data_IF_906281233750
#
_entry.id   IF_906281233750
#
_cell.length_a   1.000
_cell.length_b   1.000
_cell.length_c   1.000
_cell.angle_alpha   90.00
_cell.angle_beta   90.00
_cell.angle_gamma   90.00
#
_symmetry.space_group_name_H-M   'P 1'
#
loop_
_entity.id
_entity.type
_entity.pdbx_description
1 polymer ?
#
# COMPACT_ATOMS: atom_id res chain seq x y z
N UNK A 1 18.23 9.23 9.70
CA UNK A 1 17.58 8.07 9.69
C UNK A 1 18.56 6.93 10.01
N UNK A 2 18.40 6.09 10.92
CA UNK A 2 19.43 5.21 11.42
C UNK A 2 18.91 3.84 9.69
N UNK A 3 19.46 3.74 8.53
CA UNK A 3 19.15 2.58 8.09
C UNK A 3 18.84 1.19 8.67
N UNK A 4 18.15 0.82 8.62
CA UNK A 4 17.66 -1.02 8.86
C UNK A 4 18.88 -1.85 8.51
N UNK A 5 19.34 -2.31 9.29
CA UNK A 5 20.54 -3.40 9.08
C UNK A 5 20.01 -4.33 8.23
N UNK A 6 18.78 -4.51 8.46
CA UNK A 6 17.69 -6.32 7.74
C UNK A 6 18.09 -5.54 6.17
N UNK A 7 18.31 -6.69 5.51
CA UNK A 7 18.52 -7.46 4.13
C UNK A 7 16.96 -7.12 4.00
N UNK A 8 16.38 -6.52 2.88
CA UNK A 8 15.15 -6.20 1.76
C UNK A 8 15.07 -6.93 0.92
N UNK A 9 14.04 -7.96 0.62
CA UNK A 9 13.86 -9.06 -0.92
C UNK A 9 13.78 -8.13 -2.01
N UNK A 10 14.62 -7.93 -2.72
CA UNK A 10 14.31 -7.38 -4.63
C UNK A 10 12.88 -7.26 -4.84
N UNK A 11 12.25 -5.90 -5.02
CA UNK A 11 10.73 -5.91 -5.40
C UNK A 11 10.56 -6.33 -6.42
N UNK A 12 11.74 -6.58 -7.66
CA UNK A 12 11.53 -7.28 -9.38
C UNK A 12 12.00 -8.52 -9.71
N UNK A 13 11.40 -8.97 -9.79
CA UNK A 13 11.89 -10.93 -11.00
C UNK A 13 12.39 -11.63 -9.73
N UNK A 14 11.35 -11.66 -8.49
CA UNK A 14 11.92 -12.45 -7.49
C UNK A 14 10.72 -14.03 -7.50
N UNK A 15 10.04 -13.81 -8.81
CA UNK A 15 9.47 -15.20 -8.98
C UNK A 15 9.73 -15.79 -10.34
N UNK A 16 9.48 -16.68 -10.84
CA UNK A 16 9.86 -17.66 -11.90
C UNK A 16 8.38 -16.76 -12.75
N UNK A 17 9.18 -15.97 -14.09
CA UNK A 17 7.80 -15.49 -14.70
C UNK A 17 6.77 -16.74 -15.32
N UNK A 18 5.38 -16.22 -15.56
CA UNK A 18 4.56 -16.87 -16.23
C UNK A 18 3.83 -16.45 -17.49
N UNK A 19 4.65 -15.59 -17.84
CA UNK A 19 4.31 -14.80 -19.02
C UNK A 19 4.09 -15.36 -20.33
N UNK A 20 3.31 -15.06 -20.86
CA UNK A 20 3.12 -15.50 -22.26
C UNK A 20 4.14 -14.86 -23.28
N UNK A 21 5.05 -16.02 -23.84
CA UNK A 21 5.61 -14.82 -25.42
C UNK A 21 4.66 -13.91 -26.19
N UNK A 22 4.96 -12.85 -26.45
CA UNK A 22 4.25 -12.22 -27.27
C UNK A 22 4.64 -11.95 -28.51
N UNK A 23 4.23 -12.27 -29.82
CA UNK A 23 4.84 -11.67 -30.90
C UNK A 23 5.04 -10.52 -30.95
N UNK A 24 5.66 -9.41 -31.98
CA UNK A 24 6.35 -8.06 -32.30
C UNK A 24 4.82 -7.51 -32.32
N UNK A 25 3.49 -8.04 -32.97
CA UNK A 25 2.47 -6.85 -33.02
C UNK A 25 1.95 -6.98 -31.61
N UNK A 26 1.50 -8.02 -31.08
CA UNK A 26 1.38 -8.38 -29.53
C UNK A 26 1.65 -7.36 -28.31
N UNK A 27 3.13 -7.19 -28.70
CA UNK A 27 3.59 -6.73 -27.93
C UNK A 27 3.60 -5.19 -28.26
N UNK A 28 3.63 -4.87 -29.52
CA UNK A 28 3.32 -3.65 -29.44
C UNK A 28 2.21 -2.68 -29.16
N UNK A 29 1.00 -3.51 -29.12
CA UNK A 29 -0.38 -3.61 -29.02
C UNK A 29 -0.35 -3.42 -27.50
N UNK A 30 0.09 -4.47 -26.69
CA UNK A 30 0.52 -4.31 -25.36
C UNK A 30 1.08 -3.04 -24.61
N UNK A 31 2.27 -2.64 -24.95
CA UNK A 31 2.99 -1.51 -24.33
C UNK A 31 1.96 -0.05 -24.99
N UNK A 32 1.18 -0.04 -25.68
CA UNK A 32 -0.10 0.86 -26.65
C UNK A 32 -0.99 0.61 -25.41
N UNK A 33 -1.58 -0.48 -25.19
CA UNK A 33 -2.30 -0.41 -24.13
C UNK A 33 -2.60 0.07 -22.42
N UNK A 34 -0.87 0.00 -21.93
CA UNK A 34 -0.30 0.21 -20.58
C UNK A 34 -0.15 1.81 -20.97
N UNK A 35 0.29 2.43 -22.06
CA UNK A 35 0.29 3.99 -21.99
C UNK A 35 -0.68 4.57 -21.99
N UNK A 36 -2.11 3.86 -22.65
CA UNK A 36 -3.41 4.78 -22.70
C UNK A 36 -4.34 4.27 -21.65
N UNK A 37 -4.31 2.92 -21.33
CA UNK A 37 -5.24 2.73 -19.91
C UNK A 37 -4.47 3.18 -18.38
N UNK A 38 -5.57 3.78 -17.72
CA UNK A 38 -5.53 3.68 -16.42
C UNK A 38 -5.57 2.57 -15.66
N UNK A 39 -4.76 2.20 -15.07
CA UNK A 39 -4.18 1.06 -14.64
C UNK A 39 -4.52 1.19 -12.81
N UNK A 40 -5.82 0.46 -12.07
CA UNK A 40 -5.69 0.83 -10.43
C UNK A 40 -5.46 -0.43 -9.88
N UNK A 41 -5.01 -0.45 -9.00
CA UNK A 41 -4.89 -1.40 -8.15
C UNK A 41 -5.41 -1.00 -6.27
N UNK A 42 -7.49 -1.54 -6.01
CA UNK A 42 -7.88 -0.77 -4.95
C UNK A 42 -7.28 -1.70 -3.55
N UNK A 43 -6.25 -2.57 -3.72
CA UNK A 43 -5.99 -3.58 -2.56
C UNK A 43 -4.33 -4.13 -3.07
N UNK A 44 -3.21 -2.96 -2.60
CA UNK A 44 -1.82 -3.44 -2.72
C UNK A 44 -1.45 -3.53 -1.17
N UNK A 45 -0.25 -4.65 -0.50
CA UNK A 45 0.35 -4.13 0.17
C UNK A 45 1.72 -4.00 0.00
N UNK A 46 2.03 -3.21 -0.42
CA UNK A 46 3.41 -2.53 -1.15
C UNK A 46 4.49 -2.19 -0.38
N UNK A 47 4.49 -2.66 1.59
CA UNK A 47 5.65 -2.66 1.86
C UNK A 47 6.64 -3.65 1.73
N UNK A 48 8.20 -3.80 1.61
CA UNK A 48 8.98 -4.97 0.80
C UNK A 48 9.72 -5.25 2.04
N UNK A 49 9.32 -6.26 2.11
CA UNK A 49 9.28 -7.57 3.42
C UNK A 49 11.29 -7.85 3.84
N UNK A 50 12.04 -8.52 4.34
CA UNK A 50 12.98 -8.69 4.82
C UNK A 50 13.54 -10.27 3.61
N UNK A 51 14.08 -10.15 3.47
CA UNK A 51 14.64 -11.32 2.41
C UNK A 51 14.73 -12.29 3.67
N UNK A 52 14.96 -12.49 4.70
CA UNK A 52 14.47 -13.64 5.25
C UNK A 52 13.11 -13.43 6.18
N UNK A 53 12.53 -14.27 5.66
CA UNK A 53 11.04 -14.13 6.76
C UNK A 53 11.02 -14.13 8.44
N UNK A 54 11.91 -14.54 8.87
CA UNK A 54 12.26 -14.61 10.23
C UNK A 54 12.45 -13.30 11.04
N UNK A 55 13.04 -12.43 10.15
CA UNK A 55 13.39 -10.99 10.48
C UNK A 55 12.46 -10.46 10.80
N UNK A 56 10.46 -10.25 9.88
CA UNK A 56 9.90 -9.73 9.61
C UNK A 56 9.41 -9.20 10.67
N UNK A 57 8.86 -9.66 12.33
CA UNK A 57 8.97 -8.82 13.10
C UNK A 57 9.49 -7.89 13.82
N UNK A 58 10.51 -8.37 13.52
CA UNK A 58 11.71 -7.12 13.64
C UNK A 58 11.94 -5.84 13.36
N UNK A 59 12.15 -6.24 11.81
CA UNK A 59 11.71 -5.02 11.17
C UNK A 59 10.21 -4.39 10.80
N UNK A 60 8.61 -4.62 11.34
CA UNK A 60 7.71 -4.16 12.02
C UNK A 60 8.14 -3.21 13.37
N UNK A 61 9.03 -3.59 14.21
CA UNK A 61 9.15 -2.81 15.15
C UNK A 61 10.23 -1.64 14.54
N UNK A 62 10.77 -1.52 13.40
CA UNK A 62 11.29 -0.78 12.83
C UNK A 62 10.58 1.10 12.99
N UNK A 63 11.00 1.90 13.10
CA UNK A 63 10.18 3.43 12.80
C UNK A 63 10.26 3.87 11.15
N UNK A 64 10.81 2.84 10.70
CA UNK A 64 10.95 3.36 8.80
C UNK A 64 10.48 1.58 7.98
N UNK A 65 9.67 1.66 7.20
CA UNK A 65 9.59 0.48 6.11
C UNK A 65 9.76 1.18 4.49
N UNK A 66 10.56 0.67 4.00
CA UNK A 66 10.65 0.23 2.67
C UNK A 66 9.20 -0.08 1.73
N UNK A 67 9.16 0.63 0.69
CA UNK A 67 7.78 0.81 -0.06
C UNK A 67 7.81 0.22 -1.40
N UNK A 68 7.25 -0.51 -1.85
CA UNK A 68 7.82 -1.72 -2.97
C UNK A 68 7.53 -0.84 -4.28
N UNK A 69 7.95 1.08 -4.50
CA UNK A 69 7.55 1.69 -5.40
C UNK A 69 8.27 1.09 -7.03
N UNK A 70 9.64 0.39 -7.26
CA UNK A 70 9.63 0.38 -7.86
C UNK A 70 9.26 -1.38 -8.81
N UNK A 71 8.51 -2.40 -7.78
CA UNK A 71 7.60 -3.19 -8.26
C UNK A 71 6.16 -2.65 -8.57
N UNK A 72 5.52 -1.72 -8.02
CA UNK A 72 4.18 -1.62 -8.49
C UNK A 72 4.60 -0.58 -9.64
N UNK A 73 5.71 0.37 -10.23
CA UNK A 73 5.80 1.00 -11.47
C UNK A 73 6.31 -0.09 -12.74
N UNK A 74 6.93 -1.33 -12.27
CA UNK A 74 7.32 -2.24 -12.79
C UNK A 74 5.81 -2.95 -13.46
N UNK A 75 4.90 -2.86 -12.44
CA UNK A 75 4.01 -3.67 -12.84
C UNK A 75 2.85 -2.88 -13.90
N UNK A 76 3.30 -1.62 -14.23
CA UNK A 76 2.57 -0.51 -15.18
C UNK A 76 1.35 -0.16 -13.84
N UNK A 77 1.81 -0.07 -13.00
CA UNK A 77 0.54 0.49 -12.28
C UNK A 77 0.28 1.79 -11.82
N UNK A 78 -1.01 2.50 -12.66
CA UNK A 78 -1.35 4.28 -12.64
C UNK A 78 -1.49 4.57 -10.76
N UNK A 79 -2.34 3.97 -10.41
CA UNK A 79 -1.98 4.00 -9.05
C UNK A 79 -2.46 2.91 -8.39
N UNK A 80 -2.47 2.99 -6.79
CA UNK A 80 -2.45 1.65 -6.06
C UNK A 80 -2.83 2.29 -4.76
N UNK A 81 -4.45 1.52 -3.48
CA UNK A 81 -4.52 1.73 -2.98
C UNK A 81 -3.68 0.81 -1.93
N UNK A 82 -3.18 1.79 -0.70
CA UNK A 82 -2.51 0.78 0.23
C UNK A 82 -3.26 0.22 1.12
N UNK A 83 -3.39 -1.64 1.24
CA UNK A 83 -3.96 -1.55 2.78
C UNK A 83 -2.78 -1.88 3.70
N UNK A 84 -2.99 -0.76 4.38
CA UNK A 84 -2.40 -0.62 5.65
C UNK A 84 -3.04 -1.12 6.87
N UNK A 85 -2.32 -2.00 7.42
CA UNK A 85 -2.22 -3.07 8.63
C UNK A 85 -0.88 -3.99 8.94
N UNK A 86 0.03 -3.56 8.84
CA UNK A 86 1.34 -4.39 8.85
C UNK A 86 1.94 -4.50 10.34
N UNK A 87 1.62 -3.19 11.10
CA UNK A 87 1.66 -3.18 12.68
C UNK A 87 0.91 -3.85 13.30
N UNK A 88 -0.34 -4.30 12.80
CA UNK A 88 -1.69 -5.17 13.55
C UNK A 88 -0.82 -6.64 13.70
N UNK A 89 0.14 -7.11 13.20
CA UNK A 89 1.30 -8.28 13.61
C UNK A 89 2.08 -8.12 14.55
N UNK A 90 2.31 -6.79 15.48
CA UNK A 90 3.18 -6.55 16.37
C UNK A 90 1.44 -6.63 17.65
N UNK A 91 0.73 -5.70 17.40
CA UNK A 91 -0.22 -5.61 18.79
C UNK A 91 -1.74 -5.33 18.00
N UNK A 92 -2.91 -6.67 18.39
CA UNK A 92 -3.72 -6.69 18.51
C UNK A 92 -4.49 -5.91 19.50
N UNK A 93 -5.92 -5.06 18.76
CA UNK A 93 -6.90 -4.74 20.19
C UNK A 93 -7.64 -5.77 20.24
N UNK A 94 -8.55 -5.89 21.36
CA UNK A 94 -9.29 -7.26 21.56
C UNK A 94 -10.54 -7.06 20.69
N UNK A 95 -10.89 -6.16 20.05
CA UNK A 95 -12.21 -5.46 18.95
C UNK A 95 -11.38 -4.90 17.88
N UNK A 96 -10.50 -5.49 17.80
CA UNK A 96 -9.75 -5.12 16.27
C UNK A 96 -8.39 -5.65 15.82
N UNK A 97 -8.03 -5.76 14.50
CA UNK A 97 -6.99 -6.45 14.26
C UNK A 97 -5.62 -5.31 14.35
N UNK A 98 -5.65 -4.12 14.25
CA UNK A 98 -4.70 -3.18 14.53
C UNK A 98 -5.26 -1.92 15.58
N UNK A 99 -4.62 -1.60 16.32
CA UNK A 99 -4.60 -0.38 17.11
C UNK A 99 -4.70 0.83 16.08
N UNK A 100 -5.38 1.82 16.64
CA UNK A 100 -5.98 2.72 16.02
C UNK A 100 -4.55 3.75 15.94
N UNK A 101 -3.94 4.07 16.91
CA UNK A 101 -2.76 4.39 16.93
C UNK A 101 -1.64 3.89 15.91
N UNK A 102 -1.81 3.14 16.49
CA UNK A 102 -0.55 1.91 15.05
C UNK A 102 -0.85 2.27 13.78
N UNK A 103 -2.17 2.28 13.32
CA UNK A 103 -2.17 2.55 12.13
C UNK A 103 -2.40 4.02 11.46
N UNK A 104 -2.51 4.84 12.65
CA UNK A 104 -1.83 6.17 11.76
C UNK A 104 -0.32 6.28 12.24
N UNK A 105 0.39 5.85 12.89
CA UNK A 105 1.73 5.97 12.36
C UNK A 105 2.15 4.97 11.54
N UNK A 106 1.37 4.04 10.90
CA UNK A 106 1.63 3.22 9.99
C UNK A 106 1.41 4.32 8.21
N UNK A 107 0.35 4.86 8.13
CA UNK A 107 -0.04 5.90 7.44
C UNK A 107 1.11 6.47 7.36
N UNK A 108 0.86 7.45 8.29
CA UNK A 108 2.56 8.81 8.54
C UNK A 108 3.53 8.53 7.65
N UNK A 109 3.82 7.11 8.34
CA UNK A 109 4.91 6.99 7.92
C UNK A 109 5.27 6.68 6.14
N UNK A 110 3.82 5.76 5.73
CA UNK A 110 4.46 6.12 4.14
C UNK A 110 3.58 7.58 3.46
N UNK A 111 3.04 7.89 3.68
CA UNK A 111 2.75 9.13 3.22
C UNK A 111 4.35 10.47 3.15
N UNK A 112 4.70 10.16 4.75
CA UNK A 112 6.05 10.82 4.70
C UNK A 112 7.55 10.31 3.65
N UNK A 113 7.30 8.97 3.61
CA UNK A 113 7.83 8.68 2.77
C UNK A 113 7.96 8.65 0.94
N UNK A 114 6.82 9.04 0.98
CA UNK A 114 5.92 9.59 -0.59
C UNK A 114 6.62 10.81 -0.80
N UNK A 115 6.98 11.63 -0.06
CA UNK A 115 7.32 12.85 -0.14
C UNK A 115 8.88 13.05 -0.88
N UNK A 116 9.40 11.81 -0.36
CA UNK A 116 10.83 12.45 -0.36
C UNK A 116 10.96 11.23 -1.73
N UNK A 117 10.24 10.66 -2.59
CA UNK A 117 10.69 10.16 -3.54
C UNK A 117 9.94 11.01 -4.58
N UNK A 118 10.57 10.86 -5.96
CA UNK A 118 10.02 11.74 -7.11
C UNK A 118 8.84 10.81 -7.82
N UNK A 119 8.94 9.52 -8.27
CA UNK A 119 8.92 8.62 -9.00
C UNK A 119 7.21 8.30 -8.04
N UNK A 120 6.84 8.89 -7.04
CA UNK A 120 5.09 9.10 -6.85
C UNK A 120 4.95 9.67 -5.71
N UNK A 121 3.64 9.74 -5.90
CA UNK A 121 2.99 10.89 -5.07
C UNK A 121 1.86 10.62 -4.90
N UNK A 122 0.99 11.50 -3.74
CA UNK A 122 -0.40 11.02 -3.01
C UNK A 122 -1.44 11.40 -3.69
N UNK A 123 -2.00 10.52 -3.84
CA UNK A 123 -3.32 10.90 -4.50
C UNK A 123 -4.76 10.63 -3.77
N UNK A 124 -5.62 11.45 -4.06
CA UNK A 124 -6.76 11.27 -3.19
C UNK A 124 -8.54 11.48 -4.31
N UNK A 125 -8.41 11.89 -5.54
CA UNK A 125 -9.27 11.96 -6.67
C UNK A 125 -9.08 11.32 -7.66
N UNK A 126 -9.75 10.81 -8.78
CA UNK A 126 -9.58 10.58 -10.38
C UNK A 126 -8.36 11.31 -10.80
N UNK A 127 -9.22 12.73 -11.04
CA UNK A 127 -8.17 13.56 -11.20
C UNK A 127 -6.61 13.88 -11.03
N UNK A 128 -6.04 13.80 -9.39
CA UNK A 128 -4.65 13.61 -9.39
C UNK A 128 -4.54 12.25 -9.60
N UNK A 129 -5.10 11.34 -10.01
CA UNK A 129 -4.75 10.11 -10.84
C UNK A 129 -4.10 10.42 -12.04
N UNK A 130 -4.71 11.11 -12.94
CA UNK A 130 -4.53 11.28 -14.04
C UNK A 130 -3.33 11.76 -14.39
N UNK A 131 -3.66 12.96 -13.52
CA UNK A 131 -2.33 13.88 -13.62
C UNK A 131 -0.88 13.37 -13.25
N UNK A 132 -0.98 12.34 -11.87
CA UNK A 132 0.11 11.66 -11.65
C UNK A 132 1.07 10.43 -13.27
N UNK A 133 -0.12 9.88 -13.78
CA UNK A 133 -0.28 9.33 -14.85
C UNK A 133 0.68 10.44 -16.12
N UNK A 134 0.16 11.35 -16.21
CA UNK A 134 0.56 12.25 -17.38
C UNK A 134 2.05 13.31 -16.82
N UNK A 135 1.96 13.03 -15.49
CA UNK A 135 3.70 13.12 -15.09
C UNK A 135 4.85 11.70 -15.36
N UNK A 136 4.26 10.71 -15.32
CA UNK A 136 5.50 9.80 -15.33
C UNK A 136 5.31 9.18 -13.88
N UNK A 137 4.40 9.52 -12.89
CA UNK A 137 4.14 9.29 -11.42
C UNK A 137 3.31 7.99 -11.02
N UNK A 138 3.58 7.20 -9.74
CA UNK A 138 2.60 6.62 -9.93
C UNK A 138 1.48 7.18 -8.43
N UNK A 139 0.53 6.64 -8.55
CA UNK A 139 -0.12 7.65 -7.40
C UNK A 139 -0.55 6.61 -6.11
N UNK A 140 -0.54 6.71 -4.74
CA UNK A 140 -0.45 6.28 -3.66
C UNK A 140 -1.65 7.57 -3.11
N UNK A 141 -2.58 5.97 -2.88
CA UNK A 141 -3.86 6.44 -2.07
C UNK A 141 -3.76 5.72 -0.71
N UNK A 142 -3.82 5.99 0.31
CA UNK A 142 -4.14 5.55 1.48
C UNK A 142 -5.08 4.63 1.71
N UNK A 143 -5.18 3.14 2.10
CA UNK A 143 -6.63 2.66 2.39
C UNK A 143 -6.06 1.98 3.74
N UNK A 144 -7.56 1.29 4.12
CA UNK A 144 -7.79 0.71 5.44
C UNK A 144 -8.29 -0.78 4.86
N UNK A 145 -7.86 -1.83 4.95
CA UNK A 145 -8.32 -2.87 5.04
C UNK A 145 -9.65 -3.26 6.37
N UNK A 146 -9.06 -2.57 7.13
CA UNK A 146 -9.66 -2.82 8.34
C UNK A 146 -10.03 -1.41 9.71
N UNK A 147 -11.56 -1.28 9.61
CA UNK A 147 -11.41 -0.21 10.20
C UNK A 147 -11.54 0.08 11.94
N UNK A 148 -10.75 0.10 11.85
CA UNK A 148 -9.90 0.30 13.02
C UNK A 148 -10.43 1.45 14.17
N UNK A 149 -11.66 1.87 14.10
CA UNK A 149 -12.15 2.86 14.94
C UNK A 149 -12.87 2.93 16.02
N UNK A 150 -12.70 1.53 16.88
CA UNK A 150 -13.27 1.21 17.78
C UNK A 150 -14.61 1.76 18.00
N UNK A 151 -15.44 2.06 19.20
CA UNK A 151 -16.88 2.86 19.23
C UNK A 151 -16.64 4.25 18.95
N UNK A 152 -15.54 4.55 18.15
CA UNK A 152 -15.54 5.97 18.54
C UNK A 152 -15.18 7.12 17.31
N UNK A 153 -17.00 7.07 16.48
CA UNK A 153 -17.27 7.49 15.25
C UNK A 153 -16.55 8.69 14.54
N UNK A 154 -16.10 8.99 15.83
CA UNK A 154 -15.14 10.91 14.54
C UNK A 154 -14.03 10.01 14.72
N UNK A 155 -13.45 9.22 14.71
CA UNK A 155 -12.19 8.55 14.13
C UNK A 155 -12.14 8.48 13.10
N UNK A 156 -13.21 8.11 11.87
CA UNK A 156 -13.76 8.64 10.83
C UNK A 156 -13.27 9.83 10.12
N UNK A 157 -13.63 10.50 11.01
CA UNK A 157 -12.69 12.60 10.54
C UNK A 157 -11.48 12.31 10.57
N UNK A 158 -10.80 11.56 11.48
CA UNK A 158 -9.72 11.52 11.55
C UNK A 158 -8.85 10.79 10.49
N UNK A 159 -9.14 9.85 9.47
CA UNK A 159 -8.95 8.92 8.72
C UNK A 159 -8.98 9.39 7.40
N UNK A 160 -10.39 10.37 7.30
CA UNK A 160 -10.70 10.39 5.99
C UNK A 160 -9.69 12.33 5.88
N UNK A 161 -9.04 13.02 6.59
CA UNK A 161 -8.35 13.70 7.00
C UNK A 161 -6.62 13.45 6.50
N UNK A 162 -6.46 12.50 7.37
CA UNK A 162 -5.20 11.23 7.02
C UNK A 162 -4.99 11.14 5.33
N UNK A 163 -6.25 10.42 5.06
CA UNK A 163 -6.30 10.59 3.10
C UNK A 163 -6.53 9.16 2.93
N UNK A 164 -7.56 8.57 3.46
CA UNK A 164 -8.34 7.49 3.55
C UNK A 164 -9.49 8.04 2.57
N UNK A 165 -9.55 6.90 1.60
CA UNK A 165 -10.99 6.52 0.56
C UNK A 165 -11.49 5.69 0.36
N UNK A 166 -11.04 4.88 1.24
CA UNK A 166 -11.47 3.34 0.85
C UNK A 166 -10.78 2.80 2.39
N UNK A 167 -12.08 1.94 2.35
CA UNK A 167 -11.91 1.29 3.83
C UNK A 167 -13.13 0.18 4.07
N UNK A 168 -12.44 -1.32 4.62
CA UNK A 168 -12.83 -2.03 5.37
C UNK A 168 -13.38 -1.93 6.32
N UNK A 169 -14.78 -2.90 6.98
CA UNK A 169 -15.54 -2.55 7.79
C UNK A 169 -14.84 -3.26 8.73
N UNK A 170 -15.17 -4.83 8.51
CA UNK A 170 -14.51 -5.97 9.22
C UNK A 170 -13.10 -6.64 8.55
N UNK A 171 -12.85 -8.06 9.10
CA UNK A 171 -11.28 -8.55 8.95
C UNK A 171 -12.04 -10.04 9.01
N UNK A 172 -10.84 -10.33 10.03
CA UNK A 172 -11.37 -11.67 10.63
C UNK A 172 -11.99 -12.00 11.93
N UNK A 173 -11.96 -11.24 12.72
CA UNK A 173 -12.38 -10.77 13.89
C UNK A 173 -13.99 -9.85 13.90
N UNK A 174 -14.71 -10.48 15.15
CA UNK A 174 -15.79 -9.31 15.65
C UNK A 174 -14.66 -7.95 15.94
N UNK A 175 -15.57 -6.97 15.49
CA UNK A 175 -15.31 -5.41 15.75
C UNK A 175 -16.38 -4.71 16.20
N UNK A 176 -16.52 -3.38 17.00
CA UNK A 176 -17.42 -2.77 16.97
C UNK A 176 -18.56 -2.19 15.53
N UNK A 177 -18.07 -2.45 14.85
CA UNK A 177 -18.62 -2.12 13.43
C UNK A 177 -19.40 -3.20 13.39
N UNK A 178 -18.67 -4.61 13.00
CA UNK A 178 -19.42 -5.91 12.95
C UNK A 178 -18.67 -6.49 12.92
N UNK A 179 -19.45 -7.89 12.96
CA UNK A 179 -18.79 -9.66 12.34
C UNK A 179 -18.02 -9.91 11.46
N UNK A 180 -16.84 -10.70 11.60
CA UNK A 180 -15.77 -10.79 10.51
C UNK A 180 -15.82 -11.95 10.12
N UNK A 181 -15.04 -12.52 9.07
CA UNK A 181 -14.97 -13.98 8.95
C UNK A 181 -14.97 -14.84 10.05
#
# INVERSE_FOLDING_TARGET
MVESSIPLAKQVIQARSIAVTLDDDQERRFQHLLEETTMIDLHQHPMVKPEDPSQLLEYLRSDSYAWGYEAVRHGGFTAVGTANVYRGMLNTDEMSFIRFADLLDEISMMLSDIERHDEVVKVSDAEQIEAAKQQGKVGFFPTVEHLAIGNELQRVDVLYNAGIRLAGLTYRRRSYIGDGQ
#
